data_IF_620870470054
#
_entry.id   IF_620870470054
#
_cell.length_a   1.000
_cell.length_b   1.000
_cell.length_c   1.000
_cell.angle_alpha   90.00
_cell.angle_beta   90.00
_cell.angle_gamma   90.00
#
_symmetry.space_group_name_H-M   'P 1'
#
loop_
_entity.id
_entity.type
_entity.pdbx_description
1 polymer ?
#
# COMPACT_ATOMS: atom_id res chain seq x y z
N UNK A 1 35.73 -41.49 30.52
CA UNK A 1 34.52 -40.53 29.28
C UNK A 1 34.96 -38.88 29.98
N UNK A 2 34.99 -38.38 30.18
CA UNK A 2 34.61 -36.91 30.13
C UNK A 2 34.56 -35.94 29.26
N UNK A 3 33.64 -36.06 27.96
CA UNK A 3 33.61 -35.22 26.60
C UNK A 3 32.32 -34.79 25.90
N UNK A 4 31.13 -35.30 26.72
CA UNK A 4 30.02 -35.18 25.51
C UNK A 4 28.98 -33.84 26.55
N UNK A 5 29.24 -33.57 27.84
CA UNK A 5 28.33 -31.89 27.76
C UNK A 5 28.73 -30.61 27.49
N UNK A 6 30.04 -30.74 27.16
CA UNK A 6 29.96 -29.02 26.47
C UNK A 6 29.62 -29.29 24.99
N UNK A 7 29.51 -30.19 24.35
CA UNK A 7 28.92 -30.34 22.84
C UNK A 7 27.56 -30.28 22.69
N UNK A 8 26.85 -30.73 24.02
CA UNK A 8 25.49 -31.29 23.47
C UNK A 8 24.70 -29.47 24.04
N UNK A 9 25.44 -28.59 25.48
CA UNK A 9 25.32 -27.08 25.59
C UNK A 9 25.45 -26.03 24.55
N UNK A 10 26.83 -26.69 24.08
CA UNK A 10 27.04 -25.16 22.46
C UNK A 10 26.10 -25.31 21.69
N UNK A 11 25.48 -27.12 21.19
CA UNK A 11 24.37 -27.16 19.86
C UNK A 11 22.76 -26.53 20.69
N UNK A 12 22.27 -26.75 21.98
CA UNK A 12 21.60 -26.17 22.38
C UNK A 12 21.02 -24.61 22.35
N UNK A 13 22.57 -23.94 23.22
CA UNK A 13 22.65 -22.60 22.77
C UNK A 13 22.63 -21.90 21.29
N UNK A 14 23.06 -23.02 20.28
CA UNK A 14 23.11 -22.55 18.44
C UNK A 14 21.65 -22.42 18.23
N UNK A 15 21.19 -23.81 18.51
CA UNK A 15 19.76 -23.94 18.12
C UNK A 15 18.59 -22.99 18.63
N UNK A 16 18.82 -22.13 19.75
CA UNK A 16 18.14 -21.22 20.80
C UNK A 16 18.26 -20.05 20.14
N UNK A 17 19.57 -19.88 20.04
CA UNK A 17 20.44 -18.42 18.81
C UNK A 17 19.53 -18.21 17.62
N UNK A 18 19.35 -19.62 16.90
CA UNK A 18 18.59 -19.51 15.89
C UNK A 18 17.30 -19.19 15.65
N UNK A 19 16.20 -19.89 16.38
CA UNK A 19 15.17 -19.85 16.49
C UNK A 19 14.96 -18.06 17.38
N UNK A 20 15.81 -17.72 17.72
CA UNK A 20 15.66 -16.36 18.06
C UNK A 20 15.74 -15.34 17.07
N UNK A 21 16.42 -15.32 16.43
CA UNK A 21 17.07 -14.58 14.82
C UNK A 21 15.67 -15.07 13.97
N UNK A 22 15.35 -16.12 14.01
CA UNK A 22 13.87 -16.23 12.96
C UNK A 22 13.09 -15.77 13.61
N UNK A 23 12.37 -15.35 14.75
CA UNK A 23 11.68 -14.95 15.71
C UNK A 23 12.03 -13.79 15.53
N UNK A 24 12.78 -12.58 15.12
CA UNK A 24 13.30 -11.91 15.35
C UNK A 24 12.89 -11.19 13.93
N UNK A 25 13.52 -11.77 13.23
CA UNK A 25 12.88 -11.52 11.51
C UNK A 25 11.42 -11.67 10.84
N UNK A 26 10.69 -11.99 11.74
CA UNK A 26 9.18 -12.66 11.42
C UNK A 26 8.65 -11.61 12.31
N UNK A 27 8.94 -11.00 13.09
CA UNK A 27 8.37 -10.04 14.16
C UNK A 27 8.41 -8.47 13.17
N UNK A 28 10.23 -8.36 12.62
CA UNK A 28 10.52 -7.80 11.84
C UNK A 28 9.47 -7.54 10.34
N UNK A 29 9.09 -8.61 10.09
CA UNK A 29 8.14 -9.06 8.90
C UNK A 29 7.03 -8.33 8.97
N UNK A 30 5.95 -8.90 10.00
CA UNK A 30 4.98 -8.62 10.80
C UNK A 30 4.55 -6.67 10.94
N UNK A 31 5.98 -6.08 11.20
CA UNK A 31 5.80 -4.67 11.54
C UNK A 31 5.57 -3.88 10.69
N UNK A 32 6.34 -4.34 9.77
CA UNK A 32 6.64 -3.76 8.48
C UNK A 32 5.12 -3.99 7.23
N UNK A 33 4.54 -5.23 7.86
CA UNK A 33 3.34 -5.20 6.96
C UNK A 33 2.28 -4.56 7.61
N UNK A 34 1.90 -4.79 9.14
CA UNK A 34 0.93 -4.16 9.59
C UNK A 34 1.16 -2.47 9.37
N UNK A 35 2.63 -2.22 9.34
CA UNK A 35 2.46 -0.48 8.90
C UNK A 35 2.02 -0.14 8.11
N UNK A 36 2.29 -0.81 6.71
CA UNK A 36 1.40 -0.88 5.36
C UNK A 36 0.05 -1.29 5.50
N UNK A 37 -0.52 -2.16 6.00
CA UNK A 37 -1.88 -2.23 6.07
C UNK A 37 -2.45 -0.73 6.94
N UNK A 38 -1.97 -0.03 8.16
CA UNK A 38 -2.41 1.40 8.55
C UNK A 38 -2.31 2.32 7.50
N UNK A 39 -1.31 2.19 6.57
CA UNK A 39 -1.46 3.21 5.73
C UNK A 39 -2.06 3.24 4.51
N UNK A 40 -2.62 2.00 4.33
CA UNK A 40 -4.08 1.56 3.12
C UNK A 40 -5.02 1.75 4.07
N UNK A 41 -5.22 1.43 5.60
CA UNK A 41 -6.64 2.07 5.54
C UNK A 41 -6.41 3.80 5.78
N UNK A 42 -5.58 4.76 6.02
CA UNK A 42 -5.26 6.28 6.08
C UNK A 42 -5.73 6.28 4.88
N UNK A 43 -4.89 5.80 4.24
CA UNK A 43 -5.11 6.16 2.32
C UNK A 43 -6.86 6.29 1.83
N UNK A 44 -7.20 5.06 2.58
CA UNK A 44 -8.83 4.59 2.21
C UNK A 44 -9.87 6.04 2.90
N UNK A 45 -9.45 6.14 4.43
CA UNK A 45 -10.32 7.29 4.88
C UNK A 45 -10.24 8.60 4.63
N UNK A 46 -8.85 8.92 3.92
CA UNK A 46 -8.83 10.04 3.14
C UNK A 46 -9.18 10.22 1.60
N UNK A 47 -9.60 9.02 1.51
CA UNK A 47 -10.28 8.79 -0.24
C UNK A 47 -11.79 8.54 -0.05
N UNK A 48 -12.60 8.60 1.05
CA UNK A 48 -13.45 7.65 1.30
C UNK A 48 -14.95 8.39 1.11
N UNK A 49 -16.03 8.03 0.19
CA UNK A 49 -16.91 8.82 -0.39
C UNK A 49 -16.49 10.43 -0.85
N UNK A 50 -15.24 10.16 -1.80
CA UNK A 50 -15.05 10.82 -2.26
C UNK A 50 -14.99 10.74 -4.28
N UNK A 51 -15.56 11.64 -5.03
CA UNK A 51 -15.41 11.27 -6.62
C UNK A 51 -14.24 10.84 -7.27
N UNK A 52 -14.29 9.87 -7.61
CA UNK A 52 -13.27 9.14 -8.65
C UNK A 52 -13.01 10.15 -9.92
N UNK A 53 -11.91 10.47 -10.01
CA UNK A 53 -11.63 11.42 -11.56
C UNK A 53 -10.13 11.22 -11.81
N UNK A 54 -10.05 10.51 -12.50
CA UNK A 54 -8.14 10.44 -13.09
C UNK A 54 -7.71 11.52 -13.60
N UNK A 55 -8.52 12.24 -14.54
CA UNK A 55 -8.56 13.34 -15.09
C UNK A 55 -8.88 14.86 -14.39
N UNK A 56 -9.18 14.93 -13.06
CA UNK A 56 -9.38 16.33 -12.25
C UNK A 56 -8.10 16.69 -11.27
N UNK A 57 -7.45 17.35 -11.05
CA UNK A 57 -6.73 18.10 -10.15
C UNK A 57 -7.57 17.82 -8.94
N UNK A 58 -7.58 16.85 -8.26
CA UNK A 58 -7.94 16.40 -7.23
C UNK A 58 -7.36 16.16 -5.86
N UNK A 59 -7.30 16.92 -4.70
CA UNK A 59 -6.67 17.33 -3.68
C UNK A 59 -6.10 15.71 -3.01
N UNK A 60 -7.10 14.71 -3.29
CA UNK A 60 -7.20 12.95 -2.58
C UNK A 60 -6.18 12.17 -3.60
N UNK A 61 -6.35 12.76 -4.86
CA UNK A 61 -5.42 12.14 -5.88
C UNK A 61 -3.67 11.80 -5.65
N UNK A 62 -2.90 12.15 -4.92
CA UNK A 62 -2.02 11.37 -4.34
C UNK A 62 -2.19 10.01 -3.37
N UNK A 63 -2.45 10.10 -2.15
CA UNK A 63 -3.21 8.96 -1.92
C UNK A 63 -3.78 7.82 -2.45
N UNK A 64 -4.57 7.84 -3.54
CA UNK A 64 -5.42 7.54 -4.56
C UNK A 64 -4.78 6.55 -5.48
N UNK A 65 -3.80 7.70 -6.01
CA UNK A 65 -2.68 6.64 -6.74
C UNK A 65 -2.14 5.67 -5.78
N UNK A 66 -1.54 5.99 -4.39
CA UNK A 66 -1.07 4.73 -3.84
C UNK A 66 -2.33 3.63 -3.65
N UNK A 67 -3.13 3.52 -3.25
CA UNK A 67 -4.02 2.58 -3.33
C UNK A 67 -4.12 1.92 -4.36
N UNK A 68 -4.04 2.46 -6.10
CA UNK A 68 -4.10 2.16 -7.31
C UNK A 68 -3.23 1.15 -7.36
N UNK A 69 -2.01 1.41 -7.48
CA UNK A 69 -0.54 1.00 -7.79
C UNK A 69 -0.15 0.03 -6.59
N UNK A 70 -0.79 -0.16 -5.39
CA UNK A 70 -0.45 -1.11 -4.66
C UNK A 70 -2.17 -2.18 -4.74
N UNK A 71 -2.90 -1.96 -5.76
CA UNK A 71 -3.89 -3.00 -5.88
C UNK A 71 -3.75 -3.68 -7.23
N UNK A 72 -2.22 -2.78 -8.00
CA UNK A 72 -2.44 -2.92 -9.52
C UNK A 72 -2.05 -4.39 -9.77
N UNK A 73 -1.25 -5.42 -9.26
CA UNK A 73 -1.10 -6.81 -9.42
C UNK A 73 -2.02 -7.89 -9.69
N UNK A 74 -3.31 -7.17 -8.36
CA UNK A 74 -4.45 -8.03 -8.56
C UNK A 74 -5.04 -7.54 -9.36
N UNK A 75 -5.62 -6.04 -9.61
CA UNK A 75 -6.44 -5.36 -10.86
C UNK A 75 -6.18 -6.49 -12.37
N UNK A 76 -4.72 -6.60 -12.45
CA UNK A 76 -4.52 -7.03 -13.80
C UNK A 76 -5.19 -8.36 -14.05
N UNK A 77 -5.45 -9.29 -13.54
CA UNK A 77 -6.46 -10.34 -13.73
C UNK A 77 -8.04 -10.03 -13.88
N UNK A 78 -8.48 -8.95 -13.30
CA UNK A 78 -9.70 -8.54 -13.93
C UNK A 78 -10.12 -7.93 -14.62
N UNK A 79 -9.07 -6.88 -15.37
CA UNK A 79 -8.33 -6.30 -16.48
C UNK A 79 -8.15 -7.10 -17.66
N UNK A 80 -7.27 -8.71 -17.91
CA UNK A 80 -7.34 -9.45 -18.64
C UNK A 80 -8.11 -9.98 -18.96
N UNK A 81 -9.32 -10.30 -18.40
CA UNK A 81 -10.34 -11.08 -18.36
C UNK A 81 -11.18 -10.35 -18.94
N UNK A 82 -11.68 -8.72 -18.67
CA UNK A 82 -12.88 -8.06 -19.01
C UNK A 82 -12.04 -7.62 -20.76
N UNK A 83 -11.30 -7.11 -20.92
CA UNK A 83 -10.54 -7.78 -22.42
C UNK A 83 -11.11 -8.41 -23.12
N UNK A 84 -11.17 -9.55 -22.28
CA UNK A 84 -10.91 -10.86 -23.37
C UNK A 84 -12.84 -11.10 -23.43
N UNK A 85 -13.07 -11.18 -22.25
CA UNK A 85 -15.15 -11.35 -22.29
C UNK A 85 -15.61 -10.56 -22.91
N UNK A 86 -15.03 -9.35 -23.56
CA UNK A 86 -16.42 -8.31 -23.55
C UNK A 86 -17.06 -7.54 -22.25
N UNK A 87 -16.49 -8.12 -21.56
CA UNK A 87 -17.20 -7.41 -20.28
C UNK A 87 -17.58 -6.32 -19.55
N UNK A 88 -17.40 -5.30 -20.40
CA UNK A 88 -17.88 -4.10 -19.77
C UNK A 88 -18.94 -3.56 -19.08
N UNK A 89 -20.36 -4.40 -19.31
CA UNK A 89 -21.46 -3.77 -18.69
C UNK A 89 -21.77 -4.96 -17.84
N UNK A 90 -20.90 -5.41 -16.98
CA UNK A 90 -21.28 -6.22 -15.94
C UNK A 90 -21.10 -5.02 -14.72
N UNK A 91 -22.63 -5.38 -13.55
CA UNK A 91 -22.86 -5.15 -12.37
C UNK A 91 -21.53 -5.12 -11.74
N UNK A 92 -20.86 -5.73 -11.30
CA UNK A 92 -19.37 -5.90 -10.80
C UNK A 92 -18.61 -4.98 -11.45
N UNK A 93 -18.38 -4.80 -12.53
CA UNK A 93 -17.60 -3.79 -13.18
C UNK A 93 -18.06 -2.13 -13.20
N UNK A 94 -19.56 -1.87 -13.18
CA UNK A 94 -19.67 -0.69 -12.76
C UNK A 94 -19.89 -0.40 -11.15
N UNK A 95 -19.68 -1.11 -10.33
CA UNK A 95 -19.85 -1.00 -8.65
C UNK A 95 -17.95 -0.53 -8.80
N UNK A 96 -17.02 -1.17 -9.09
CA UNK A 96 -15.63 -0.98 -9.30
C UNK A 96 -15.13 0.48 -9.47
N UNK A 97 -15.90 0.63 -11.07
CA UNK A 97 -15.04 1.98 -11.38
C UNK A 97 -16.30 3.52 -10.57
N UNK A 98 -17.60 3.15 -10.19
CA UNK A 98 -18.70 4.19 -10.45
C UNK A 98 -19.10 4.48 -8.65
N UNK A 99 -19.28 3.58 -8.12
CA UNK A 99 -20.07 3.72 -6.94
C UNK A 99 -18.95 4.14 -5.48
N UNK A 100 -17.69 3.21 -5.47
CA UNK A 100 -16.39 3.45 -4.19
C UNK A 100 -15.45 3.11 -4.87
N UNK A 101 -14.66 3.55 -5.89
CA UNK A 101 -13.32 3.01 -6.29
C UNK A 101 -12.45 2.82 -5.42
N UNK A 102 -12.01 3.89 -4.56
CA UNK A 102 -11.17 3.80 -3.42
C UNK A 102 -11.61 2.84 -2.41
N UNK A 103 -13.13 2.44 -2.19
CA UNK A 103 -12.69 1.45 -1.08
C UNK A 103 -12.72 0.25 -1.46
N UNK A 104 -13.19 -0.06 -3.12
CA UNK A 104 -12.64 -1.46 -4.01
C UNK A 104 -11.07 -1.30 -3.98
N UNK A 105 -10.37 -0.46 -4.23
CA UNK A 105 -8.64 -0.65 -4.46
C UNK A 105 -7.96 -0.58 -3.08
N UNK A 106 -8.70 -0.20 -1.88
CA UNK A 106 -8.53 -0.60 -0.22
C UNK A 106 -8.88 -1.76 -0.13
N UNK A 107 -9.67 -2.78 -0.49
CA UNK A 107 -10.07 -4.23 -0.19
C UNK A 107 -8.92 -4.90 -1.02
N UNK A 108 -8.96 -4.83 -2.26
CA UNK A 108 -7.67 -5.44 -2.91
C UNK A 108 -6.39 -5.37 -2.09
N UNK A 109 -6.32 -4.27 -2.33
CA UNK A 109 -4.61 -3.74 -1.61
C UNK A 109 -4.54 -4.27 -0.46
N UNK A 110 -5.69 -4.51 0.66
CA UNK A 110 -5.68 -5.51 1.92
C UNK A 110 -5.76 -6.83 1.65
N UNK A 111 -5.96 -7.17 0.60
CA UNK A 111 -6.33 -8.65 0.06
C UNK A 111 -5.09 -8.92 -0.20
N UNK A 112 -4.51 -8.55 -1.20
CA UNK A 112 -2.96 -8.83 -2.00
C UNK A 112 -1.92 -8.81 -0.41
N UNK A 113 -1.94 -7.76 0.26
CA UNK A 113 -1.22 -7.80 1.49
C UNK A 113 -1.17 -9.23 2.66
N UNK A 114 -2.45 -9.33 2.88
CA UNK A 114 -3.13 -10.34 3.25
C UNK A 114 -2.49 -11.97 2.56
N UNK A 115 -2.16 -11.54 1.21
CA UNK A 115 -1.71 -12.97 0.32
C UNK A 115 -0.46 -13.13 0.75
N UNK A 116 0.38 -11.86 0.91
CA UNK A 116 1.99 -11.81 0.95
C UNK A 116 1.76 -11.98 2.47
N UNK A 117 1.03 -12.20 3.14
CA UNK A 117 1.72 -11.97 4.58
C UNK A 117 1.45 -13.55 4.90
N UNK A 118 0.44 -13.98 4.66
CA UNK A 118 -0.29 -15.44 4.87
C UNK A 118 1.47 -16.43 4.18
N UNK A 119 1.73 -16.26 3.19
CA UNK A 119 2.57 -16.86 2.19
C UNK A 119 4.13 -16.46 3.19
N UNK A 120 4.47 -15.37 3.43
CA UNK A 120 5.83 -15.24 3.90
C UNK A 120 5.91 -15.70 5.51
N UNK A 121 4.65 -15.63 6.24
CA UNK A 121 4.67 -16.42 7.33
C UNK A 121 4.57 -18.06 7.41
N UNK A 122 3.96 -18.96 6.48
CA UNK A 122 3.66 -19.88 6.35
C UNK A 122 5.20 -20.33 5.88
N UNK A 123 5.77 -19.82 4.89
CA UNK A 123 6.50 -20.32 3.87
C UNK A 123 8.10 -19.41 3.95
N UNK A 124 8.03 -18.74 4.28
CA UNK A 124 8.98 -17.27 3.83
C UNK A 124 10.18 -17.98 4.94
N UNK A 125 10.09 -18.60 5.82
CA UNK A 125 11.80 -18.48 6.78
C UNK A 125 12.13 -20.26 5.84
N UNK A 126 11.17 -21.12 5.15
CA UNK A 126 11.28 -22.30 4.60
C UNK A 126 12.11 -22.11 3.25
N UNK A 127 11.52 -21.30 2.66
CA UNK A 127 11.85 -21.32 0.94
C UNK A 127 13.20 -20.06 0.93
N UNK A 128 13.33 -18.75 1.94
CA UNK A 128 14.22 -17.45 1.71
C UNK A 128 14.98 -17.35 2.62
N UNK A 129 14.70 -18.25 3.94
CA UNK A 129 15.77 -18.40 5.12
C UNK A 129 15.22 -16.82 5.77
N UNK A 130 16.29 -16.53 7.09
CA UNK A 130 15.75 -15.25 7.80
C UNK A 130 16.35 -14.20 6.98
N UNK A 131 17.33 -14.08 6.10
CA UNK A 131 18.00 -12.94 5.32
C UNK A 131 16.37 -12.49 4.60
N UNK A 132 16.19 -13.81 3.77
CA UNK A 132 14.82 -13.44 2.43
C UNK A 132 13.88 -12.29 3.21
N UNK A 133 13.41 -13.00 4.37
CA UNK A 133 12.32 -12.76 5.35
C UNK A 133 12.53 -10.95 5.60
N UNK A 134 13.68 -11.09 5.87
CA UNK A 134 14.16 -9.21 6.45
C UNK A 134 14.41 -8.55 5.23
N UNK A 135 14.41 -8.97 4.05
CA UNK A 135 14.54 -8.12 2.73
C UNK A 135 12.92 -8.08 2.37
N UNK A 136 11.93 -8.92 2.52
CA UNK A 136 10.91 -8.78 2.26
C UNK A 136 10.15 -7.68 3.27
N UNK A 137 11.05 -7.65 4.46
CA UNK A 137 10.40 -6.70 4.92
C UNK A 137 10.77 -5.26 4.89
N UNK A 138 11.78 -5.21 4.28
CA UNK A 138 12.36 -3.87 3.99
C UNK A 138 11.63 -3.74 2.99
N UNK A 139 11.33 -4.71 1.66
CA UNK A 139 10.19 -4.07 0.73
C UNK A 139 9.29 -3.48 1.09
N UNK A 140 8.84 -4.31 2.54
CA UNK A 140 7.10 -3.89 2.52
C UNK A 140 7.45 -2.06 3.48
N UNK A 141 8.55 -2.18 4.10
CA UNK A 141 8.64 -0.76 4.31
C UNK A 141 9.08 0.37 3.11
N UNK A 142 9.36 -0.12 2.22
CA UNK A 142 10.02 0.70 1.42
C UNK A 142 8.56 1.42 0.82
N UNK A 143 7.39 0.20 0.46
CA UNK A 143 6.32 0.44 0.01
C UNK A 143 5.56 1.13 0.95
N UNK A 144 5.44 1.15 2.20
CA UNK A 144 4.94 1.81 3.75
C UNK A 144 5.44 3.08 3.88
N UNK A 145 6.36 3.63 3.47
CA UNK A 145 7.55 4.86 2.74
C UNK A 145 6.91 5.60 1.93
N UNK A 146 6.69 4.91 0.62
CA UNK A 146 5.89 5.76 -0.48
C UNK A 146 4.50 6.06 0.07
N UNK A 147 3.80 5.24 0.95
CA UNK A 147 2.32 5.30 1.34
C UNK A 147 2.49 6.79 1.87
N UNK A 148 3.48 6.90 2.96
CA UNK A 148 3.11 8.10 3.76
C UNK A 148 3.94 9.47 3.26
N UNK A 149 4.78 8.96 2.12
CA UNK A 149 5.07 10.26 1.18
C UNK A 149 3.95 10.96 0.62
N UNK A 150 3.16 9.78 -0.09
CA UNK A 150 1.75 10.28 -0.88
C UNK A 150 0.56 10.87 -0.06
N UNK A 151 0.66 10.66 1.58
CA UNK A 151 0.07 11.12 2.68
C UNK A 151 -0.05 12.71 2.78
N UNK A 152 1.44 12.44 2.74
CA UNK A 152 2.50 13.97 3.24
C UNK A 152 1.50 15.10 2.30
N UNK A 153 2.11 14.53 0.87
CA UNK A 153 2.09 15.41 -0.19
C UNK A 153 0.63 15.48 -0.26
N UNK A 154 -0.37 14.86 -0.14
CA UNK A 154 -1.84 14.97 0.19
C UNK A 154 -2.54 16.26 1.29
N UNK A 155 -1.69 15.99 2.13
CA UNK A 155 -1.94 16.54 3.69
C UNK A 155 -1.01 18.68 3.02
N UNK A 156 -0.09 18.67 2.42
CA UNK A 156 0.56 19.91 1.79
C UNK A 156 -0.53 20.50 0.73
N UNK A 157 -1.24 19.95 -0.05
CA UNK A 157 -2.31 20.38 -0.70
C UNK A 157 -3.50 20.87 -0.24
N UNK A 158 -4.21 19.80 0.61
CA UNK A 158 -5.33 20.22 1.54
C UNK A 158 -4.99 21.79 2.79
N UNK A 159 -3.69 21.71 2.46
CA UNK A 159 -2.97 22.79 3.85
C UNK A 159 -3.08 24.18 2.70
N UNK A 160 -2.79 23.77 0.94
CA UNK A 160 -2.57 24.93 0.37
C UNK A 160 -3.58 25.59 0.38
N UNK A 161 -4.99 24.91 -0.23
CA UNK A 161 -6.15 24.75 -0.44
C UNK A 161 -7.10 25.85 0.47
N UNK A 162 -7.14 25.18 1.45
CA UNK A 162 -7.11 26.15 2.92
C UNK A 162 -6.72 27.82 3.14
N UNK A 163 -5.95 28.25 2.41
CA UNK A 163 -5.43 28.91 2.58
C UNK A 163 -4.48 29.60 3.95
N UNK A 164 -4.17 28.41 4.37
CA UNK A 164 -2.73 28.44 5.43
C UNK A 164 -1.44 28.29 5.24
N UNK A 165 -1.01 28.30 3.81
CA UNK A 165 0.33 28.24 3.04
C UNK A 165 0.05 29.29 1.68
N UNK A 166 1.06 29.81 1.59
CA UNK A 166 1.84 30.71 0.33
C UNK A 166 1.86 29.67 -0.82
N UNK A 167 0.79 29.89 -1.50
CA UNK A 167 1.09 28.88 -2.73
C UNK A 167 1.99 28.51 -3.76
N UNK A 168 2.65 27.38 -3.68
CA UNK A 168 3.90 27.26 -4.84
C UNK A 168 3.90 27.92 -5.75
N UNK A 169 2.66 28.32 -6.79
CA UNK A 169 2.32 28.76 -8.22
C UNK A 169 1.32 29.70 -7.69
N UNK A 170 1.57 30.70 -8.19
CA UNK A 170 0.92 32.47 -8.96
C UNK A 170 -0.45 30.95 -9.46
N UNK A 171 -1.46 31.27 -8.99
CA UNK A 171 -2.99 30.84 -9.51
C UNK A 171 -2.97 32.08 -10.57
N UNK A 172 -2.81 31.15 -12.05
CA UNK A 172 -3.01 31.38 -13.14
C UNK A 172 -4.81 32.17 -13.12
N UNK A 173 -5.25 32.87 -12.75
CA UNK A 173 -6.49 33.46 -13.12
C UNK A 173 -6.61 33.47 -14.09
N UNK A 174 -8.07 32.32 -14.76
CA UNK A 174 -8.28 32.68 -16.11
C UNK A 174 -8.76 33.97 -16.66
N UNK A 175 -7.99 34.50 -17.85
CA UNK A 175 -8.14 35.89 -18.82
C UNK A 175 -9.69 35.82 -18.33
N UNK A 176 -10.38 37.23 -17.82
CA UNK A 176 -11.52 37.49 -17.88
C UNK A 176 -12.25 37.23 -19.51
N UNK A 177 -12.98 36.30 -19.36
CA UNK A 177 -13.88 36.22 -20.15
C UNK A 177 -15.33 37.92 -20.34
N UNK A 178 -14.07 38.09 -20.91
CA UNK A 178 -15.47 39.46 -21.33
C UNK A 178 -16.77 39.72 -21.14
N UNK A 179 -17.11 40.35 -19.86
CA UNK A 179 -18.52 40.73 -19.79
C UNK A 179 -18.97 41.81 -21.53
N UNK A 180 -19.23 41.05 -22.24
CA UNK A 180 -20.10 42.02 -23.39
C UNK A 180 -21.53 41.86 -23.20
N UNK A 181 -22.17 42.84 -22.36
CA UNK A 181 -23.53 43.08 -22.35
C UNK A 181 -23.51 43.73 -23.31
N UNK A 182 -25.02 43.41 -23.93
CA UNK A 182 -25.68 44.20 -25.32
C UNK A 182 -25.94 43.23 -26.59
#
# INVERSE_FOLDING_TARGET
>A
MKKNKNSSKKRNNYIKASDSKKKRALEFFNRCTLLLLIVILVSLAVCFDRPYELAKPSVHGPALWFLHLTAWPLLFLPGVVNNISWAHNTPVMHYLIDTNPALVLAILAAMLLGVIYLLFRRYGIAWFGVSGLRSAGHFMLIFAGWGILQLVICAVIVLQDTNTLIPFHPVKTPPAAVQSSK
#
